data_IF_040743616580
#
_entry.id   IF_040743616580
#
_cell.length_a   1.000
_cell.length_b   1.000
_cell.length_c   1.000
_cell.angle_alpha   90.00
_cell.angle_beta   90.00
_cell.angle_gamma   90.00
#
_symmetry.space_group_name_H-M   'P 1'
#
loop_
_entity.id
_entity.type
_entity.pdbx_description
1 polymer ?
#
# COMPACT_ATOMS: atom_id res chain seq x y z
N UNK A 1 -13.28 25.28 6.56
CA UNK A 1 -12.63 24.13 7.10
C UNK A 1 -11.74 23.63 5.46
N UNK A 2 -10.63 24.00 5.38
CA UNK A 2 -9.68 23.78 4.24
C UNK A 2 -9.86 22.16 3.56
N UNK A 3 -10.64 22.15 2.75
CA UNK A 3 -10.47 20.08 2.50
C UNK A 3 -9.37 19.19 2.25
N UNK A 4 -8.43 19.35 3.29
CA UNK A 4 -7.32 18.94 2.94
C UNK A 4 -7.38 17.40 1.72
N UNK A 5 -6.52 17.87 0.79
CA UNK A 5 -6.76 16.56 -0.42
C UNK A 5 -6.08 15.68 0.16
N UNK A 6 -7.07 14.46 0.77
CA UNK A 6 -6.29 13.29 1.34
C UNK A 6 -6.16 12.44 0.33
N UNK A 7 -4.89 12.47 -0.70
CA UNK A 7 -4.85 11.13 -1.87
C UNK A 7 -4.90 9.96 -1.03
N UNK A 8 -5.24 9.45 -1.82
CA UNK A 8 -5.69 7.57 -1.51
C UNK A 8 -5.37 6.83 -2.57
N UNK A 9 -4.26 6.39 -2.57
CA UNK A 9 -3.75 5.48 -3.06
C UNK A 9 -4.44 4.08 -2.25
N UNK A 10 -4.62 2.92 -3.32
CA UNK A 10 -4.91 1.57 -2.81
C UNK A 10 -4.18 0.91 -3.67
N UNK A 11 -3.30 -0.26 -3.34
CA UNK A 11 -2.74 -1.48 -3.98
C UNK A 11 -2.84 -3.03 -3.82
N UNK A 12 -2.75 -3.56 -4.36
CA UNK A 12 -3.07 -5.02 -4.25
C UNK A 12 -1.68 -5.59 -3.76
N UNK A 13 -1.44 -6.16 -2.63
CA UNK A 13 -0.18 -6.47 -2.19
C UNK A 13 0.14 -8.29 -2.85
N UNK A 14 -0.82 -8.58 -2.97
CA UNK A 14 -0.79 -10.07 -3.90
C UNK A 14 0.13 -9.49 -5.25
N UNK A 15 -0.03 -8.65 -5.69
CA UNK A 15 1.22 -8.54 -6.94
C UNK A 15 2.70 -8.66 -6.63
N UNK A 16 2.92 -8.28 -5.37
CA UNK A 16 3.99 -8.19 -4.62
C UNK A 16 4.73 -8.73 -3.63
N UNK A 17 3.42 -9.59 -3.14
CA UNK A 17 3.73 -11.46 -2.52
C UNK A 17 4.19 -12.28 -4.08
N UNK A 18 5.09 -12.24 -4.31
CA UNK A 18 5.63 -12.96 -5.20
C UNK A 18 5.00 -14.73 -4.44
N UNK A 19 5.44 -15.63 -5.47
CA UNK A 19 4.52 -17.14 -5.46
C UNK A 19 4.62 -17.65 -3.69
N UNK A 20 5.58 -17.12 -3.15
CA UNK A 20 5.87 -17.58 -1.68
C UNK A 20 3.85 -17.52 -1.26
N UNK A 21 3.22 -18.39 -1.32
CA UNK A 21 1.96 -19.16 -0.64
C UNK A 21 2.19 -18.38 0.89
N UNK A 22 3.17 -18.33 1.31
CA UNK A 22 3.53 -18.28 3.16
C UNK A 22 3.12 -16.44 3.66
N UNK A 23 1.94 -15.94 3.90
CA UNK A 23 1.83 -15.33 4.26
C UNK A 23 2.14 -15.13 5.55
N UNK A 24 2.21 -16.06 6.81
CA UNK A 24 2.79 -16.41 7.76
C UNK A 24 3.97 -15.47 8.27
N UNK A 25 4.81 -14.86 6.98
CA UNK A 25 6.16 -14.38 7.52
C UNK A 25 5.25 -13.05 7.46
N UNK A 26 5.62 -12.47 8.76
CA UNK A 26 5.82 -10.91 8.84
C UNK A 26 7.09 -10.23 7.91
N UNK A 27 7.99 -11.21 7.77
CA UNK A 27 9.04 -10.34 6.90
C UNK A 27 8.69 -10.16 5.15
N UNK A 28 8.13 -11.25 4.94
CA UNK A 28 7.82 -11.11 3.62
C UNK A 28 6.51 -9.88 3.28
N UNK A 29 6.03 -9.81 4.22
CA UNK A 29 4.41 -8.68 4.17
C UNK A 29 5.13 -7.82 4.07
N UNK A 30 6.10 -7.23 4.98
CA UNK A 30 6.82 -5.87 5.28
C UNK A 30 7.45 -5.80 4.45
N UNK A 31 8.07 -7.01 3.02
CA UNK A 31 9.21 -6.30 1.97
C UNK A 31 7.89 -6.35 0.84
N UNK A 32 7.21 -6.66 0.74
CA UNK A 32 6.01 -6.80 -0.06
C UNK A 32 5.35 -4.88 0.04
N UNK A 33 4.95 -4.71 1.38
CA UNK A 33 4.27 -3.01 1.69
C UNK A 33 5.36 -2.28 0.99
N UNK A 34 6.55 -2.53 1.46
CA UNK A 34 7.90 -1.10 0.79
C UNK A 34 8.12 -1.33 -0.63
N UNK A 35 8.19 -2.33 -0.97
CA UNK A 35 7.82 -2.55 -2.59
C UNK A 35 6.64 -1.44 -2.98
N UNK A 36 5.79 -1.84 -2.70
CA UNK A 36 4.38 -1.21 -3.29
C UNK A 36 4.43 0.28 -2.45
N UNK A 37 5.13 0.36 -1.29
CA UNK A 37 5.15 1.94 -1.27
C UNK A 37 6.05 2.27 -2.11
N UNK A 38 7.49 1.88 -2.23
CA UNK A 38 8.29 2.73 -3.68
C UNK A 38 7.55 2.64 -4.87
N UNK A 39 6.92 1.94 -5.66
CA UNK A 39 6.18 1.96 -6.89
C UNK A 39 5.12 3.02 -6.83
N UNK A 40 4.37 3.57 -5.26
CA UNK A 40 3.38 4.24 -4.94
C UNK A 40 4.12 5.67 -5.35
N UNK A 41 4.99 5.80 -4.77
CA UNK A 41 5.87 7.01 -4.35
C UNK A 41 6.36 7.36 -5.97
N UNK A 42 6.59 6.30 -7.00
CA UNK A 42 7.11 6.74 -8.16
C UNK A 42 6.14 6.66 -9.01
N UNK A 43 4.97 6.24 -8.80
CA UNK A 43 4.06 5.83 -10.03
C UNK A 43 2.87 7.29 -10.12
N UNK A 44 2.34 8.36 -11.38
CA UNK A 44 1.73 9.41 -11.09
C UNK A 44 0.59 8.68 -10.77
N UNK A 45 -0.20 9.92 -10.02
CA UNK A 45 0.10 11.15 -9.31
C UNK A 45 0.98 11.07 -8.71
N UNK A 46 2.38 11.44 -8.86
CA UNK A 46 3.54 11.37 -7.88
C UNK A 46 3.53 12.07 -6.87
N UNK A 47 3.23 11.22 -5.50
CA UNK A 47 2.97 11.24 -3.86
C UNK A 47 4.41 12.05 -3.19
N UNK A 48 5.72 12.12 -4.45
CA UNK A 48 6.74 12.36 -3.53
C UNK A 48 6.61 13.69 -3.04
N UNK A 49 6.58 13.39 -1.94
CA UNK A 49 6.87 14.82 -1.40
C UNK A 49 5.51 15.34 -0.14
N UNK A 50 4.78 14.02 -0.43
CA UNK A 50 3.72 14.14 0.64
C UNK A 50 3.97 12.88 1.82
N UNK A 51 3.36 13.40 2.68
CA UNK A 51 3.63 12.40 4.32
C UNK A 51 2.65 11.13 4.13
N UNK A 52 3.13 10.06 4.46
CA UNK A 52 2.18 9.42 4.72
C UNK A 52 1.58 9.33 6.12
N UNK A 53 0.36 9.62 6.06
CA UNK A 53 -0.60 9.62 6.81
C UNK A 53 -0.68 8.33 7.83
N UNK A 54 -1.42 7.53 6.99
CA UNK A 54 -2.07 6.01 7.44
C UNK A 54 -1.67 5.25 6.72
N UNK A 55 -1.12 4.04 7.06
CA UNK A 55 -1.33 2.78 6.14
C UNK A 55 -2.47 1.95 6.93
N UNK A 56 -3.66 1.49 5.96
CA UNK A 56 -4.98 0.56 6.18
C UNK A 56 -4.01 -0.93 5.29
N UNK A 57 -4.61 -1.91 6.04
CA UNK A 57 -4.69 -3.27 5.56
C UNK A 57 -6.02 -3.39 5.28
N UNK A 58 -6.66 -3.86 3.88
CA UNK A 58 -7.72 -4.60 3.56
C UNK A 58 -7.55 -5.78 3.05
N UNK A 59 -8.81 -6.79 3.64
CA UNK A 59 -8.07 -8.18 2.91
C UNK A 59 -10.26 -8.01 2.01
N UNK A 60 -9.89 -8.39 1.15
CA UNK A 60 -11.10 -8.70 0.12
C UNK A 60 -12.04 -10.48 0.56
N UNK A 61 -12.94 -10.38 -0.14
CA UNK A 61 -14.46 -11.56 -0.15
C UNK A 61 -13.37 -12.65 -0.96
N UNK A 62 -12.20 -12.38 -2.00
CA UNK A 62 -11.34 -13.51 -2.06
C UNK A 62 -10.09 -13.34 -1.74
N UNK A 63 -9.81 -12.92 -0.63
CA UNK A 63 -8.91 -13.41 0.44
C UNK A 63 -7.66 -12.44 0.36
N UNK A 64 -7.74 -11.75 -1.20
CA UNK A 64 -6.58 -11.18 -1.39
C UNK A 64 -6.35 -9.44 -0.12
N UNK A 65 -5.05 -9.23 -0.35
CA UNK A 65 -4.75 -8.45 0.31
C UNK A 65 -4.68 -6.87 -0.26
N UNK A 66 -5.17 -6.07 0.40
CA UNK A 66 -5.05 -4.62 -0.39
C UNK A 66 -4.60 -3.48 0.58
N UNK A 67 -3.43 -2.57 0.40
CA UNK A 67 -2.49 -1.67 0.74
C UNK A 67 -3.53 -0.23 0.07
N UNK A 68 -4.03 0.00 1.70
CA UNK A 68 -4.62 1.42 1.51
C UNK A 68 -3.85 2.51 2.12
N UNK A 69 -3.21 3.49 1.76
CA UNK A 69 -1.90 4.51 1.78
C UNK A 69 -2.39 5.73 2.05
N UNK A 70 -2.90 6.56 3.28
CA UNK A 70 -3.46 7.97 2.97
C UNK A 70 -2.25 8.91 3.00
N UNK A 71 -2.17 9.68 2.35
CA UNK A 71 -1.18 11.09 2.31
C UNK A 71 -2.06 12.51 2.44
N UNK A 72 -0.69 13.18 3.49
CA UNK A 72 -1.21 14.42 3.66
C UNK A 72 -0.18 15.28 3.46
#
# INVERSE_FOLDING_TARGET
MPAVNKITVTRKLDSYLEAKKDLNSIALLLQAVRKALEDIKNEEPCVAGLNITELSFLRDAAGNLKLKVYFE
#
